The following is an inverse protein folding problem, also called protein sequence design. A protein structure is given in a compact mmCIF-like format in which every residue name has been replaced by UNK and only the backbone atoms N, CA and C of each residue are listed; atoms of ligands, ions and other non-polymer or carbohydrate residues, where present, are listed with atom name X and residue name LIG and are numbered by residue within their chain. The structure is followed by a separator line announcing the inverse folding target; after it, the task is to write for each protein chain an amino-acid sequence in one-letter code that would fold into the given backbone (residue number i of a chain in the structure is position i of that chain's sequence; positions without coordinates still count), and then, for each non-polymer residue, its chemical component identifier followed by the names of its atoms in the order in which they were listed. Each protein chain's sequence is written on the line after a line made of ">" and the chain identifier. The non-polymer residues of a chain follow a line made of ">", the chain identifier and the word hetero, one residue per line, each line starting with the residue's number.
data_IF_008588529617
#
_entry.id   IF_008588529617
#
_cell.length_a   1.000
_cell.length_b   1.000
_cell.length_c   1.000
_cell.angle_alpha   90.00
_cell.angle_beta   90.00
_cell.angle_gamma   90.00
#
_symmetry.space_group_name_H-M   'P 1'
#
loop_
_entity.id
_entity.type
_entity.pdbx_description
1 polymer ?
#
# COMPACT_ATOMS: atom_id res chain seq x y z
N UNK A 1 -9.66 -1.43 -4.13
CA UNK A 1 -10.01 -1.97 -3.17
C UNK A 1 -11.15 -1.45 -2.99
N UNK A 2 -12.51 -2.39 -2.48
CA UNK A 2 -13.20 -1.97 -1.32
C UNK A 2 -12.86 -2.08 0.09
N UNK A 3 -13.05 -1.03 0.70
CA UNK A 3 -13.05 -0.81 1.83
C UNK A 3 -14.03 -1.50 2.77
N UNK A 4 -13.34 -3.28 3.77
CA UNK A 4 -14.79 -3.47 4.41
C UNK A 4 -15.15 -2.54 5.37
N UNK A 5 -16.45 -2.94 5.39
CA UNK A 5 -17.28 -2.18 6.64
C UNK A 5 -18.51 -2.51 7.16
N UNK A 6 -18.65 -2.98 7.85
CA UNK A 6 -19.92 -3.78 8.78
C UNK A 6 -20.91 -3.01 8.48
N UNK A 7 -20.69 -1.55 8.51
CA UNK A 7 -21.78 -0.72 9.37
C UNK A 7 -22.64 -0.31 7.73
N UNK A 8 -21.84 -0.68 6.76
CA UNK A 8 -22.45 -0.57 5.18
C UNK A 8 -23.60 -1.52 4.83
N UNK A 9 -22.84 -2.96 5.38
CA UNK A 9 -24.33 -3.48 5.08
C UNK A 9 -25.14 -3.80 6.05
N UNK A 10 -25.07 -3.48 7.46
CA UNK A 10 -25.94 -2.88 8.55
C UNK A 10 -26.77 -1.74 7.88
N UNK A 11 -26.58 -1.16 7.54
CA UNK A 11 -27.50 0.23 6.56
C UNK A 11 -28.07 -0.30 5.50
N UNK A 12 -27.66 -1.29 4.58
CA UNK A 12 -28.12 -1.55 3.42
C UNK A 12 -29.79 -2.59 4.03
N UNK A 13 -29.02 -3.39 4.88
CA UNK A 13 -30.16 -4.38 5.41
C UNK A 13 -31.29 -3.15 5.96
N UNK A 14 -31.06 -2.60 6.48
CA UNK A 14 -32.01 -1.60 7.60
C UNK A 14 -32.92 -0.85 6.41
N UNK A 15 -32.59 -0.26 4.96
CA UNK A 15 -32.63 0.71 4.61
C UNK A 15 -33.75 -0.24 2.78
N UNK A 16 -33.69 -1.84 3.07
CA UNK A 16 -33.66 -2.77 2.11
C UNK A 16 -32.59 -1.68 0.15
N UNK A 17 -31.53 -1.38 0.61
CA UNK A 17 -31.05 -1.01 -0.32
C UNK A 17 -30.49 -1.98 -1.63
N UNK A 18 -31.37 -1.48 -2.98
CA UNK A 18 -30.69 -2.43 -4.13
C UNK A 18 -29.11 -2.35 -4.52
N UNK A 19 -28.69 -1.58 -4.06
CA UNK A 19 -27.36 -1.68 -4.57
C UNK A 19 -26.36 -1.15 -3.04
N UNK A 20 -25.51 -1.63 -2.85
CA UNK A 20 -24.54 -0.84 -1.69
C UNK A 20 -22.63 -0.97 -2.42
N UNK A 21 -22.48 0.38 -2.79
CA UNK A 21 -21.03 0.68 -2.99
C UNK A 21 -19.72 0.82 -1.79
N UNK A 22 -19.41 0.41 -1.68
CA UNK A 22 -18.18 0.67 -0.67
C UNK A 22 -17.30 2.03 -0.86
N UNK A 23 -16.25 2.16 -0.17
CA UNK A 23 -16.16 2.95 0.13
C UNK A 23 -14.75 2.42 -0.91
N UNK A 24 -13.88 3.42 -1.78
CA UNK A 24 -12.43 2.54 -1.99
C UNK A 24 -11.10 3.89 -1.46
N UNK A 25 -10.17 2.71 -1.39
CA UNK A 25 -8.62 3.16 -1.41
C UNK A 25 -8.14 2.56 -2.50
N UNK A 26 -7.08 3.67 -3.00
CA UNK A 26 -5.78 3.83 -4.01
C UNK A 26 -4.79 3.37 -3.09
N UNK A 27 -3.92 1.71 -3.69
CA UNK A 27 -2.90 1.53 -3.30
C UNK A 27 -1.84 1.49 -4.52
N UNK A 28 -0.57 2.47 -4.27
CA UNK A 28 0.53 2.57 -5.18
C UNK A 28 1.30 1.29 -4.48
N UNK A 29 1.43 0.69 -5.55
CA UNK A 29 2.80 0.18 -5.32
C UNK A 29 4.15 0.75 -5.99
N UNK A 30 4.73 0.32 -4.62
CA UNK A 30 6.30 1.94 -4.91
C UNK A 30 7.32 0.67 -4.96
N UNK A 31 8.17 0.88 -6.56
CA UNK A 31 9.27 0.00 -6.84
C UNK A 31 10.82 0.49 -5.86
N UNK A 32 10.84 -0.87 -4.81
CA UNK A 32 11.73 -0.62 -4.05
C UNK A 32 12.81 -0.24 -4.31
N UNK A 33 13.81 0.64 -3.64
CA UNK A 33 15.18 0.99 -3.93
C UNK A 33 16.19 -0.43 -3.32
N UNK A 34 17.43 -0.36 -3.62
CA UNK A 34 18.25 -1.30 -3.48
C UNK A 34 19.51 -0.14 -3.12
N UNK A 35 20.09 -1.19 -2.03
CA UNK A 35 21.06 0.01 -1.19
C UNK A 35 21.88 0.55 -2.31
N UNK A 36 22.25 2.21 -2.28
CA UNK A 36 23.34 2.62 -3.25
C UNK A 36 22.63 3.21 -4.61
N UNK A 37 20.77 3.09 -4.40
CA UNK A 37 20.19 3.62 -5.22
C UNK A 37 20.22 5.20 -5.51
N UNK A 38 20.72 5.83 -4.49
CA UNK A 38 20.68 7.30 -3.83
C UNK A 38 22.04 7.70 -4.53
N UNK A 39 22.95 7.23 -4.57
CA UNK A 39 24.51 7.71 -5.22
C UNK A 39 24.93 7.88 -6.74
N UNK A 40 24.22 8.07 -7.16
CA UNK A 40 24.11 9.10 -8.80
C UNK A 40 23.37 8.40 -9.87
N UNK A 41 22.17 7.63 -9.77
CA UNK A 41 21.57 6.43 -11.21
C UNK A 41 20.33 7.32 -10.99
N UNK A 42 19.65 8.37 -10.63
CA UNK A 42 18.30 8.82 -10.78
C UNK A 42 17.28 8.44 -10.34
N UNK A 43 17.36 6.99 -9.89
CA UNK A 43 16.45 5.97 -9.26
C UNK A 43 15.80 6.40 -7.94
N UNK A 44 17.18 6.94 -7.20
CA UNK A 44 16.60 7.52 -5.75
C UNK A 44 15.13 8.25 -5.86
N UNK A 45 16.02 9.69 -6.98
CA UNK A 45 14.82 10.55 -7.23
C UNK A 45 13.44 10.19 -7.88
N UNK A 46 13.24 9.04 -8.10
CA UNK A 46 11.93 8.61 -8.93
C UNK A 46 11.55 7.55 -7.79
N UNK A 47 11.33 6.93 -6.75
CA UNK A 47 11.17 6.56 -5.69
C UNK A 47 10.90 8.03 -4.58
N UNK A 48 11.28 8.63 -4.52
CA UNK A 48 11.35 9.76 -3.78
C UNK A 48 10.11 10.59 -4.32
N UNK A 49 10.19 11.10 -5.80
CA UNK A 49 8.95 11.48 -6.04
C UNK A 49 7.17 10.42 -6.21
N UNK A 50 7.71 9.35 -6.29
CA UNK A 50 6.62 8.58 -6.59
C UNK A 50 6.07 8.66 -4.75
N UNK A 51 6.99 8.16 -3.48
CA UNK A 51 6.39 9.02 -2.31
C UNK A 51 5.73 9.92 -1.99
N UNK A 52 6.53 10.89 -3.04
CA UNK A 52 5.55 12.41 -2.89
C UNK A 52 4.34 12.25 -2.59
N UNK A 53 3.83 11.70 -4.10
CA UNK A 53 2.53 11.68 -4.43
C UNK A 53 1.51 11.02 -3.57
N UNK A 54 1.65 9.84 -2.51
CA UNK A 54 0.71 9.66 -1.70
C UNK A 54 0.54 10.53 -0.22
N UNK A 55 -0.37 10.60 0.27
CA UNK A 55 -0.30 10.68 2.01
C UNK A 55 -0.43 9.58 2.89
N UNK A 56 -0.44 8.39 2.15
CA UNK A 56 0.03 7.64 3.65
C UNK A 56 1.16 6.11 3.04
N UNK A 57 1.83 5.59 4.06
CA UNK A 57 2.72 5.02 3.58
C UNK A 57 2.65 3.94 4.63
N UNK A 58 2.76 2.40 3.60
CA UNK A 58 2.59 1.41 4.51
C UNK A 58 4.46 0.65 4.22
N UNK A 59 4.95 0.76 5.47
CA UNK A 59 6.14 0.04 5.73
C UNK A 59 6.16 -1.27 5.94
N UNK A 60 6.12 -2.29 5.23
CA UNK A 60 6.17 -3.58 5.57
C UNK A 60 7.14 -3.75 6.06
N UNK A 61 7.87 -4.89 7.41
CA UNK A 61 8.81 -5.03 7.82
C UNK A 61 8.82 -6.61 8.04
N UNK A 62 9.81 -7.30 7.46
CA UNK A 62 10.07 -9.02 7.66
C UNK A 62 9.91 -9.21 9.07
N UNK A 63 9.18 -10.18 9.67
CA UNK A 63 9.41 -10.38 11.12
C UNK A 63 9.32 -11.69 10.89
N UNK A 64 10.13 -12.69 10.56
CA UNK A 64 10.25 -13.83 10.14
C UNK A 64 12.06 -14.24 9.75
N UNK A 65 11.96 -15.39 10.20
CA UNK A 65 13.71 -15.99 9.61
C UNK A 65 13.37 -16.86 8.76
N UNK A 66 14.12 -16.75 7.56
CA UNK A 66 13.94 -17.69 6.52
C UNK A 66 15.69 -17.63 5.85
N UNK A 67 15.90 -18.89 5.89
CA UNK A 67 17.46 -18.87 5.20
C UNK A 67 18.00 -18.53 3.87
N UNK A 68 16.93 -18.90 2.73
CA UNK A 68 16.50 -18.58 2.10
C UNK A 68 16.26 -17.03 1.43
N UNK A 69 16.16 -16.48 2.36
CA UNK A 69 15.80 -14.50 2.15
C UNK A 69 16.98 -13.88 2.26
N UNK A 70 17.92 -13.56 1.79
CA UNK A 70 19.38 -12.93 2.08
C UNK A 70 18.79 -11.47 2.82
N UNK A 71 19.50 -11.30 4.06
CA UNK A 71 19.27 -9.77 4.48
C UNK A 71 20.44 -8.92 3.42
N UNK A 72 20.14 -8.57 2.46
CA UNK A 72 20.78 -7.14 1.98
C UNK A 72 21.11 -5.75 2.80
N UNK A 73 22.11 -5.98 3.88
CA UNK A 73 22.35 -4.60 4.49
C UNK A 73 22.41 -3.73 3.54
#
# INVERSE_FOLDING_TARGET
>A
VGVPDPRLDQLAELFSSQRTVPGQVEIRDIAGLIKGASTGAGMGNAFLSQIRGVQVVFHVVRCFSDQKIVHVE
#
